data_IF_974060044930
#
_entry.id   IF_974060044930
#
_cell.length_a   1.000
_cell.length_b   1.000
_cell.length_c   1.000
_cell.angle_alpha   90.00
_cell.angle_beta   90.00
_cell.angle_gamma   90.00
#
_symmetry.space_group_name_H-M   'P 1'
#
loop_
_entity.id
_entity.type
_entity.pdbx_description
1 polymer ?
#
# COMPACT_ATOMS: atom_id res chain seq x y z
N UNK A 1 -4.89 -7.37 13.35
CA UNK A 1 -3.29 -6.85 14.11
C UNK A 1 -2.88 -5.56 13.34
N UNK A 2 -1.95 -4.85 14.30
CA UNK A 2 -2.22 -3.38 14.05
C UNK A 2 -1.43 -2.98 13.72
N UNK A 3 -0.62 -2.18 12.87
CA UNK A 3 0.83 -1.98 12.58
C UNK A 3 0.93 -0.60 12.27
N UNK A 4 1.66 0.28 13.34
CA UNK A 4 2.09 1.63 13.09
C UNK A 4 3.30 1.84 12.61
N UNK A 5 3.29 1.80 10.63
CA UNK A 5 4.75 2.58 10.36
C UNK A 5 4.83 4.08 10.78
N UNK A 6 6.61 4.33 10.73
CA UNK A 6 6.68 5.64 10.91
C UNK A 6 7.07 5.71 9.26
N UNK A 7 7.24 5.63 8.46
CA UNK A 7 6.97 6.57 7.13
C UNK A 7 6.05 5.27 6.14
N UNK A 8 5.34 5.44 5.28
CA UNK A 8 4.75 5.40 4.50
C UNK A 8 4.03 5.67 3.21
N UNK A 9 3.41 4.61 2.28
CA UNK A 9 2.99 5.31 0.92
C UNK A 9 2.30 4.39 0.34
N UNK A 10 1.23 4.74 -0.33
CA UNK A 10 0.06 3.90 -1.15
C UNK A 10 0.50 3.38 -2.74
N UNK A 11 1.12 2.43 -2.88
CA UNK A 11 0.88 1.62 -3.63
C UNK A 11 0.08 1.12 -4.87
N UNK A 12 -0.21 1.69 -6.25
CA UNK A 12 -0.88 0.50 -6.59
C UNK A 12 -0.08 -0.44 -7.42
N UNK A 13 -0.75 -1.44 -7.22
CA UNK A 13 0.39 -2.48 -8.02
C UNK A 13 -0.15 -3.47 -9.00
N UNK A 14 -0.42 -3.38 -9.85
CA UNK A 14 -0.50 -4.38 -11.33
C UNK A 14 -0.23 -6.06 -11.14
N UNK A 15 -0.94 -6.48 -11.01
CA UNK A 15 -0.85 -8.18 -10.83
C UNK A 15 -0.96 -8.94 -12.50
N UNK A 16 -0.06 -9.59 -12.93
CA UNK A 16 -0.86 -10.54 -13.68
C UNK A 16 -0.31 -12.19 -13.09
N UNK A 17 -1.72 -13.07 -13.42
CA UNK A 17 -1.86 -14.41 -13.42
C UNK A 17 -1.84 -15.12 -14.15
N UNK A 18 -1.75 -16.49 -14.61
CA UNK A 18 -2.39 -16.84 -15.97
C UNK A 18 -3.81 -16.88 -16.13
N UNK A 19 -4.61 -16.81 -15.53
CA UNK A 19 -6.30 -16.55 -15.49
C UNK A 19 -6.52 -14.95 -15.25
N UNK A 20 -5.77 -14.15 -15.15
CA UNK A 20 -6.42 -12.90 -14.71
C UNK A 20 -5.49 -11.93 -14.55
N UNK A 21 -5.25 -11.20 -14.93
CA UNK A 21 -4.54 -9.58 -14.73
C UNK A 21 -5.88 -9.05 -13.53
N UNK A 22 -5.07 -8.16 -13.00
CA UNK A 22 -5.66 -7.11 -11.81
C UNK A 22 -5.20 -6.20 -11.11
N UNK A 23 -5.26 -4.99 -10.86
CA UNK A 23 -4.57 -4.11 -9.43
C UNK A 23 -5.19 -3.98 -8.29
N UNK A 24 -4.10 -3.53 -7.34
CA UNK A 24 -4.80 -3.59 -6.09
C UNK A 24 -3.93 -2.44 -5.54
N UNK A 25 -4.72 -1.65 -4.71
CA UNK A 25 -4.05 -0.55 -3.57
C UNK A 25 -3.24 -1.67 -2.67
N UNK A 26 -2.18 -1.31 -2.38
CA UNK A 26 -1.65 -1.59 -1.07
C UNK A 26 -0.97 -1.15 -0.02
N UNK A 27 -0.85 -1.00 1.16
CA UNK A 27 0.19 0.18 2.02
C UNK A 27 1.54 -0.35 1.67
N UNK A 28 2.64 0.11 2.31
CA UNK A 28 3.90 -0.10 2.29
C UNK A 28 4.46 0.45 3.33
N UNK A 29 4.35 0.23 4.36
CA UNK A 29 4.90 0.65 5.74
C UNK A 29 6.77 0.58 5.71
N UNK A 30 7.32 1.51 6.60
CA UNK A 30 8.35 0.94 6.58
C UNK A 30 8.54 1.30 8.31
N UNK A 31 9.78 0.92 9.17
CA UNK A 31 10.17 0.90 10.89
C UNK A 31 11.28 1.41 10.93
N UNK A 32 11.72 2.00 11.39
CA UNK A 32 12.75 2.82 12.04
C UNK A 32 13.35 1.83 13.00
N UNK A 33 14.10 1.06 13.05
CA UNK A 33 14.89 0.13 13.67
C UNK A 33 15.80 0.75 14.98
N UNK A 34 16.04 0.21 16.00
CA UNK A 34 17.01 1.08 17.03
C UNK A 34 18.37 -0.16 16.69
N UNK A 35 19.29 -0.03 17.52
CA UNK A 35 20.22 -1.31 17.43
C UNK A 35 20.57 -2.39 17.44
N UNK A 36 18.86 -2.58 18.15
CA UNK A 36 18.76 -4.15 18.43
C UNK A 36 17.53 -4.84 17.75
N UNK A 37 16.75 -4.00 16.76
CA UNK A 37 15.28 -4.47 15.87
C UNK A 37 15.67 -4.02 14.85
N UNK A 38 16.51 -3.29 13.85
CA UNK A 38 16.93 -3.30 12.79
C UNK A 38 15.44 -2.58 12.02
N UNK A 39 16.08 -1.89 10.94
CA UNK A 39 15.17 -1.14 9.99
C UNK A 39 14.07 -2.26 9.78
N UNK A 40 12.61 -2.53 9.23
CA UNK A 40 12.23 -3.36 9.10
C UNK A 40 10.79 -2.66 7.39
N UNK A 41 10.56 -3.14 7.15
CA UNK A 41 9.75 -3.00 5.84
C UNK A 41 8.21 -3.91 5.55
N UNK A 42 6.69 -3.59 5.46
CA UNK A 42 5.98 -4.31 5.23
C UNK A 42 4.74 -4.12 4.03
N UNK A 43 4.35 -4.66 3.22
CA UNK A 43 3.63 -4.90 2.32
C UNK A 43 2.14 -5.52 2.82
N UNK A 44 1.00 -4.51 2.80
CA UNK A 44 -0.39 -5.07 3.20
C UNK A 44 -0.79 -6.15 2.12
N UNK A 45 -1.88 -7.05 2.07
CA UNK A 45 -2.69 -8.10 1.33
C UNK A 45 -3.54 -7.05 0.30
N UNK A 46 -3.54 -6.15 0.33
CA UNK A 46 -4.73 -4.92 -0.18
C UNK A 46 -5.30 -4.31 0.53
N UNK A 47 -5.70 -2.97 -0.07
CA UNK A 47 -6.22 -1.97 1.03
C UNK A 47 -8.07 -2.27 0.75
N UNK A 48 -9.23 -2.47 1.50
CA UNK A 48 -10.53 -2.80 1.47
C UNK A 48 -11.01 -1.62 1.87
N UNK A 49 -10.60 -0.43 2.93
CA UNK A 49 -11.04 0.64 3.62
C UNK A 49 -9.96 1.38 4.18
N UNK A 50 -10.89 2.52 4.45
CA UNK A 50 -9.75 3.54 4.92
C UNK A 50 -10.72 4.54 5.77
N UNK A 51 -10.41 4.39 7.02
CA UNK A 51 -11.10 5.13 7.71
C UNK A 51 -9.41 6.42 8.52
N UNK A 52 -10.39 7.63 9.35
CA UNK A 52 -9.12 8.31 9.57
C UNK A 52 -9.77 8.98 10.72
N UNK A 53 -8.26 10.09 11.56
CA UNK A 53 -9.70 10.84 12.73
C UNK A 53 -7.82 11.90 12.15
N UNK A 54 -7.78 12.69 13.05
CA UNK A 54 -7.13 13.99 13.09
C UNK A 54 -5.67 14.06 12.97
N UNK A 55 -5.00 12.69 13.44
CA UNK A 55 -3.67 12.54 13.65
C UNK A 55 -3.27 11.44 12.32
N UNK A 56 -3.95 10.24 12.09
CA UNK A 56 -3.57 9.32 11.64
C UNK A 56 -4.87 8.86 10.12
N UNK A 57 -4.22 7.86 9.33
CA UNK A 57 -5.28 7.07 8.42
C UNK A 57 -4.79 5.88 8.76
N UNK A 58 -6.58 5.01 8.68
CA UNK A 58 -6.74 3.70 8.98
C UNK A 58 -6.51 2.44 7.74
N UNK A 59 -5.78 1.94 7.57
CA UNK A 59 -6.16 1.51 6.17
C UNK A 59 -6.42 0.25 6.85
N UNK A 60 -7.12 -0.19 6.18
CA UNK A 60 -8.15 -1.66 6.31
C UNK A 60 -7.51 -2.44 5.50
N UNK A 61 -6.67 -4.05 5.63
CA UNK A 61 -6.19 -4.84 4.67
C UNK A 61 -7.46 -6.47 4.64
N UNK A 62 -7.32 -6.68 3.52
CA UNK A 62 -7.96 -7.64 3.07
C UNK A 62 -7.77 -8.62 4.15
N UNK A 63 -6.70 -9.32 4.21
CA UNK A 63 -6.12 -10.30 5.48
C UNK A 63 -6.66 -9.59 6.76
N UNK A 64 -7.23 -8.65 7.15
CA UNK A 64 -7.48 -8.25 8.61
C UNK A 64 -6.39 -7.41 9.57
N UNK A 65 -5.78 -6.92 8.49
CA UNK A 65 -4.57 -5.89 9.06
C UNK A 65 -5.03 -4.75 9.08
N UNK A 66 -4.13 -3.58 10.35
CA UNK A 66 -5.07 -1.97 10.01
C UNK A 66 -3.67 -1.72 10.45
N UNK A 67 -3.51 -0.67 9.14
CA UNK A 67 -2.76 -0.10 9.22
C UNK A 67 -2.69 1.60 9.81
N UNK A 68 -2.33 1.70 10.70
CA UNK A 68 -2.15 3.27 11.43
C UNK A 68 -1.07 4.15 10.79
N UNK A 69 -1.53 4.80 10.03
CA UNK A 69 -0.28 5.46 8.76
C UNK A 69 -0.49 7.04 9.34
N UNK A 70 0.18 7.84 10.07
CA UNK A 70 0.34 9.12 10.98
C UNK A 70 0.58 9.81 9.31
N UNK A 71 -0.17 11.11 9.67
CA UNK A 71 -0.73 12.26 8.36
C UNK A 71 0.92 12.62 8.08
N UNK A 72 2.17 12.83 8.51
CA UNK A 72 3.04 13.81 8.32
C UNK A 72 4.12 12.72 7.60
N UNK A 73 3.75 10.84 7.78
CA UNK A 73 4.39 10.42 7.53
C UNK A 73 4.70 9.95 6.14
N UNK A 74 3.51 10.26 5.48
CA UNK A 74 3.57 10.02 3.52
C UNK A 74 4.93 10.16 2.98
N UNK A 75 6.24 8.98 3.03
CA UNK A 75 7.24 9.42 2.22
C UNK A 75 7.49 8.30 2.12
N UNK A 76 8.78 7.70 1.03
CA UNK A 76 9.61 6.65 0.53
C UNK A 76 11.00 6.65 1.84
N UNK A 77 10.86 5.47 2.17
CA UNK A 77 12.23 5.80 2.99
C UNK A 77 13.23 4.50 2.19
N UNK A 78 14.45 4.47 2.99
CA UNK A 78 15.32 3.72 2.11
C UNK A 78 15.00 1.81 2.39
N UNK A 79 14.62 1.59 3.90
CA UNK A 79 14.29 0.44 3.66
C UNK A 79 13.23 0.04 3.11
N UNK A 80 12.32 1.05 2.94
CA UNK A 80 10.52 0.49 1.80
C UNK A 80 10.89 0.03 0.45
N UNK A 81 12.16 1.04 0.20
CA UNK A 81 12.49 0.95 -1.44
C UNK A 81 13.17 0.03 -1.71
N UNK A 82 13.83 -0.93 -0.65
CA UNK A 82 14.72 -2.44 -1.06
C UNK A 82 12.87 -3.71 -0.99
N UNK A 83 12.19 -3.10 0.14
CA UNK A 83 10.59 -3.95 -0.20
C UNK A 83 9.76 -3.69 -1.46
N UNK A 84 9.62 -2.35 -2.24
CA UNK A 84 9.01 -2.24 -3.43
C UNK A 84 10.09 -2.99 -4.48
N UNK A 85 11.55 -3.30 -3.90
CA UNK A 85 12.22 -3.45 -5.71
C UNK A 85 12.15 -5.00 -4.84
N UNK A 86 11.93 -5.44 -4.20
CA UNK A 86 11.51 -7.01 -4.12
C UNK A 86 10.29 -7.04 -4.30
N UNK A 87 9.03 -7.04 -4.23
CA UNK A 87 7.72 -6.63 -5.03
C UNK A 87 7.51 -6.78 -6.12
N UNK A 88 8.35 -5.68 -6.93
CA UNK A 88 8.68 -5.85 -8.80
C UNK A 88 9.72 -6.95 -8.97
N UNK A 89 10.33 -8.15 -8.36
CA UNK A 89 10.72 -9.27 -8.55
C UNK A 89 9.99 -10.30 -8.67
N UNK A 90 8.97 -10.09 -8.18
CA UNK A 90 8.17 -11.12 -8.18
C UNK A 90 7.18 -11.26 -9.48
N UNK A 91 7.28 -12.59 -10.47
CA UNK A 91 6.82 -12.70 -11.36
C UNK A 91 5.38 -12.31 -11.61
N UNK A 92 4.58 -12.51 -10.39
CA UNK A 92 3.11 -12.02 -10.87
C UNK A 92 3.15 -10.89 -10.66
N UNK A 93 3.76 -9.65 -11.04
CA UNK A 93 3.81 -8.18 -10.67
C UNK A 93 4.35 -7.59 -11.97
N UNK A 94 3.21 -6.73 -12.49
CA UNK A 94 3.08 -6.33 -13.46
C UNK A 94 4.51 -4.71 -13.71
N UNK A 95 3.65 -4.42 -12.26
CA UNK A 95 4.30 -2.78 -12.17
C UNK A 95 3.64 -3.06 -10.85
N UNK A 96 4.38 -1.41 -10.18
CA UNK A 96 4.12 -0.85 -9.12
C UNK A 96 4.98 0.42 -9.07
N UNK A 97 3.74 1.28 -8.88
CA UNK A 97 3.43 2.73 -8.84
C UNK A 97 3.21 3.17 -7.41
N UNK A 98 4.41 3.80 -6.70
CA UNK A 98 3.93 4.97 -5.34
C UNK A 98 2.88 6.45 -5.92
N UNK A 99 1.56 6.09 -5.84
CA UNK A 99 0.82 7.34 -5.98
C UNK A 99 1.46 8.65 -4.94
N UNK A 100 1.23 9.58 -5.29
CA UNK A 100 1.17 10.61 -4.49
C UNK A 100 0.48 11.11 -3.52
N UNK A 101 1.07 12.01 -2.59
CA UNK A 101 0.13 11.97 -1.29
C UNK A 101 -1.10 12.97 -2.01
N UNK A 102 -2.18 12.43 -1.41
CA UNK A 102 -3.92 13.04 -0.78
C UNK A 102 -4.61 12.96 0.05
N UNK A 103 -5.39 13.50 0.50
CA UNK A 103 -6.58 13.51 0.97
C UNK A 103 -7.04 11.81 0.75
N UNK A 104 -6.76 10.65 1.34
CA UNK A 104 -6.96 9.27 1.04
C UNK A 104 -8.48 9.31 1.85
N UNK A 105 -9.18 10.20 2.59
CA UNK A 105 -10.83 10.11 2.98
C UNK A 105 -11.35 11.18 2.11
N UNK A 106 -10.91 11.45 0.65
CA UNK A 106 -11.75 12.11 -0.28
C UNK A 106 -13.10 11.14 -0.72
N UNK A 107 -14.42 11.51 -0.78
CA UNK A 107 -15.66 10.36 -0.50
C UNK A 107 -15.52 10.10 -1.97
N UNK A 108 -15.56 8.81 -2.28
CA UNK A 108 -15.76 7.76 -3.51
C UNK A 108 -14.42 7.84 -4.20
N UNK A 109 -12.90 8.34 -3.75
CA UNK A 109 -11.75 8.59 -3.84
C UNK A 109 -10.98 6.87 -4.10
N UNK A 110 -11.56 6.26 -2.85
CA UNK A 110 -11.02 5.12 -2.97
C UNK A 110 -11.50 3.75 -4.13
N UNK A 111 -13.01 3.99 -3.74
CA UNK A 111 -14.29 2.79 -4.76
C UNK A 111 -13.29 3.56 -6.16
N UNK A 112 -13.48 4.68 -6.75
CA UNK A 112 -13.06 4.87 -7.94
C UNK A 112 -11.41 4.78 -8.23
N UNK A 113 -10.52 4.46 -7.37
CA UNK A 113 -9.31 3.77 -7.15
C UNK A 113 -9.46 1.95 -7.64
N UNK A 114 -10.47 1.64 -6.93
CA UNK A 114 -10.71 0.17 -6.67
C UNK A 114 -11.14 -0.02 -8.30
N UNK A 115 -12.47 0.54 -8.31
CA UNK A 115 -12.77 0.26 -9.79
C UNK A 115 -11.84 0.66 -10.57
N UNK A 116 -11.03 1.45 -11.17
CA UNK A 116 -10.21 1.24 -12.03
C UNK A 116 -8.69 0.55 -12.02
N UNK A 117 -8.61 0.24 -11.13
CA UNK A 117 -7.93 -0.85 -10.89
C UNK A 117 -8.46 -2.38 -11.17
N UNK A 118 -9.76 -2.41 -11.15
CA UNK A 118 -10.50 -3.56 -11.68
C UNK A 118 -10.72 -3.63 -13.27
N UNK A 119 -11.54 -2.61 -13.66
CA UNK A 119 -11.28 -2.31 -15.57
C UNK A 119 -10.05 -2.28 -16.29
N UNK A 120 -9.38 -2.16 -15.53
CA UNK A 120 -7.58 -2.55 -16.57
C UNK A 120 -7.38 -3.64 -16.98
N UNK A 121 -7.72 -4.89 -15.94
CA UNK A 121 -8.24 -6.02 -16.20
C UNK A 121 -8.97 -6.64 -17.72
N UNK A 122 -10.03 -5.67 -17.94
CA UNK A 122 -11.08 -6.17 -19.11
C UNK A 122 -10.62 -5.71 -19.75
N UNK A 123 -9.70 -4.38 -20.41
CA UNK A 123 -9.45 -4.06 -21.80
C UNK A 123 -8.20 -5.18 -22.06
N UNK A 124 -7.74 -6.12 -21.89
CA UNK A 124 -6.63 -7.12 -22.15
C UNK A 124 -6.95 -8.38 -22.56
#
# INVERSE_FOLDING_TARGET
MDYSPDDWVILNVSFATRDRAFTQLRVLGGWRGGYLSGDAWRINSGIQAVHADDVEYRFLGRSGSVYLCPRDGYRMSRIMASGLAELKRQPTVVDAEILEDRNWLEPGLLEALLSRAADDTAAR
#
